data_IF_202880756295
#
_entry.id   IF_202880756295
#
_cell.length_a   1.000
_cell.length_b   1.000
_cell.length_c   1.000
_cell.angle_alpha   90.00
_cell.angle_beta   90.00
_cell.angle_gamma   90.00
#
_symmetry.space_group_name_H-M   'P 1'
#
loop_
_entity.id
_entity.type
_entity.pdbx_description
1 polymer ?
#
# COMPACT_ATOMS: atom_id res chain seq x y z
N UNK A 1 -13.47 1.95 -4.55
CA UNK A 1 -13.70 3.12 -4.29
C UNK A 1 -12.72 3.79 -2.56
N UNK A 2 -12.00 4.73 -3.17
CA UNK A 2 -11.44 5.73 -2.13
C UNK A 2 -12.34 6.29 -1.48
N UNK A 3 -13.58 5.89 -1.37
CA UNK A 3 -14.67 6.64 -0.47
C UNK A 3 -14.55 5.91 1.16
N UNK A 4 -13.37 6.16 1.77
CA UNK A 4 -13.81 5.88 3.04
C UNK A 4 -14.21 6.72 4.14
N UNK A 5 -14.87 6.56 4.97
CA UNK A 5 -15.00 7.62 6.01
C UNK A 5 -15.19 7.06 7.23
N UNK A 6 -15.01 7.74 8.20
CA UNK A 6 -14.81 7.55 9.77
C UNK A 6 -16.23 6.74 10.55
N UNK A 7 -17.02 6.90 10.18
CA UNK A 7 -18.30 6.64 10.29
C UNK A 7 -18.78 5.07 10.45
N UNK A 8 -18.02 4.28 9.54
CA UNK A 8 -18.43 3.16 8.80
C UNK A 8 -17.69 1.74 9.78
N UNK A 9 -17.38 1.49 10.86
CA UNK A 9 -16.73 0.60 11.89
C UNK A 9 -17.66 -0.42 12.26
N UNK A 10 -18.85 -1.07 11.67
CA UNK A 10 -19.73 -1.80 11.99
C UNK A 10 -19.06 -3.14 13.09
N UNK A 11 -19.70 -3.27 13.88
CA UNK A 11 -19.86 -4.12 14.80
C UNK A 11 -19.23 -5.72 13.69
N UNK A 12 -18.21 -6.18 14.41
CA UNK A 12 -17.55 -7.55 13.94
C UNK A 12 -16.05 -6.68 12.70
N UNK A 13 -16.54 -5.55 12.50
CA UNK A 13 -15.72 -4.71 11.43
C UNK A 13 -13.96 -4.99 12.32
N UNK A 14 -12.45 -5.73 11.81
CA UNK A 14 -11.72 -5.80 12.08
C UNK A 14 -10.93 -4.15 12.16
N UNK A 15 -11.57 -3.51 11.11
CA UNK A 15 -10.32 -2.32 11.47
C UNK A 15 -10.88 -1.24 12.87
N UNK A 16 -11.84 -1.93 13.75
CA UNK A 16 -12.24 -1.18 14.85
C UNK A 16 -10.70 -1.34 15.43
N UNK A 17 -10.34 -2.58 15.53
CA UNK A 17 -9.46 -3.18 16.27
C UNK A 17 -7.88 -3.17 16.00
N UNK A 18 -7.83 -2.30 14.64
CA UNK A 18 -6.85 -2.01 13.66
C UNK A 18 -5.90 -0.24 14.07
N UNK A 19 -4.71 -0.48 14.26
CA UNK A 19 -4.06 1.05 14.64
C UNK A 19 -4.25 2.02 13.40
N UNK A 20 -4.52 1.34 12.24
CA UNK A 20 -4.49 2.89 11.63
C UNK A 20 -5.90 3.23 11.58
N UNK A 21 -6.74 2.85 11.91
CA UNK A 21 -7.86 3.42 12.21
C UNK A 21 -8.44 3.77 13.30
N UNK A 22 -7.27 4.36 14.51
CA UNK A 22 -7.59 4.59 16.01
C UNK A 22 -7.65 5.98 15.80
N UNK A 23 -8.82 6.94 16.49
CA UNK A 23 -8.43 8.39 16.43
C UNK A 23 -6.80 9.15 16.36
N UNK A 24 -6.53 9.92 15.70
CA UNK A 24 -5.44 10.43 15.76
C UNK A 24 -5.04 10.24 14.37
N UNK A 25 -4.64 8.92 14.36
CA UNK A 25 -4.00 7.94 13.63
C UNK A 25 -4.87 8.04 12.14
N UNK A 26 -5.95 7.91 12.16
CA UNK A 26 -7.08 7.86 10.70
C UNK A 26 -7.11 8.78 10.22
N UNK A 27 -7.02 10.35 10.84
CA UNK A 27 -7.17 11.51 10.47
C UNK A 27 -6.00 12.02 9.93
N UNK A 28 -4.46 11.03 9.98
CA UNK A 28 -2.74 11.81 9.64
C UNK A 28 -3.45 10.55 8.61
N UNK A 29 -3.67 10.02 8.41
CA UNK A 29 -3.68 8.68 7.38
C UNK A 29 -4.42 9.30 5.82
N UNK A 30 -5.81 10.00 6.37
CA UNK A 30 -6.67 10.15 5.78
C UNK A 30 -5.81 11.91 4.69
N UNK A 31 -4.91 12.51 5.08
CA UNK A 31 -4.41 13.46 5.00
C UNK A 31 -3.51 13.47 3.81
N UNK A 32 -2.69 12.10 3.95
CA UNK A 32 -2.24 11.12 2.76
C UNK A 32 -3.22 11.04 1.39
N UNK A 33 -4.01 9.90 2.30
CA UNK A 33 -5.29 9.66 0.51
C UNK A 33 -5.50 11.01 0.20
N UNK A 34 -5.69 12.27 0.86
CA UNK A 34 -6.22 13.93 -0.01
C UNK A 34 -4.99 13.47 -1.10
N UNK A 35 -3.72 13.30 -0.75
CA UNK A 35 -2.64 14.40 -1.53
C UNK A 35 -2.55 13.05 -2.78
N UNK A 36 -2.98 11.48 -2.56
CA UNK A 36 -3.08 10.86 -3.83
C UNK A 36 -4.45 11.04 -4.44
N UNK A 37 -5.05 11.60 -3.84
CA UNK A 37 -6.51 12.02 -4.55
C UNK A 37 -6.39 13.13 -5.58
N UNK A 38 -5.49 14.35 -5.30
CA UNK A 38 -5.10 15.22 -5.71
C UNK A 38 -4.13 14.90 -7.12
N UNK A 39 -2.89 13.86 -6.87
CA UNK A 39 -2.49 13.05 -7.91
C UNK A 39 -3.04 12.39 -9.23
N UNK A 40 -3.86 11.48 -8.46
CA UNK A 40 -4.89 10.60 -9.32
C UNK A 40 -5.96 11.62 -10.36
N UNK A 41 -6.33 12.93 -9.65
CA UNK A 41 -6.80 13.70 -10.49
C UNK A 41 -6.59 13.97 -11.48
N UNK A 42 -4.80 14.68 -11.42
CA UNK A 42 -4.14 14.59 -12.24
C UNK A 42 -3.96 14.13 -13.54
N UNK A 43 -4.04 12.40 -12.89
CA UNK A 43 -3.98 12.15 -14.06
C UNK A 43 -5.56 11.52 -14.81
N UNK A 44 -6.61 12.02 -13.98
CA UNK A 44 -7.63 11.64 -14.44
C UNK A 44 -7.99 10.05 -13.84
N UNK A 45 -7.63 9.45 -13.12
CA UNK A 45 -7.23 7.83 -12.04
C UNK A 45 -8.38 8.54 -10.86
N UNK A 46 -9.12 7.31 -10.67
CA UNK A 46 -9.39 7.34 -9.05
C UNK A 46 -8.42 6.87 -8.46
N UNK A 47 -8.29 7.37 -6.78
CA UNK A 47 -7.04 7.01 -5.75
C UNK A 47 -7.30 5.50 -5.90
N UNK A 48 -7.92 4.34 -6.15
CA UNK A 48 -8.14 3.38 -6.09
C UNK A 48 -7.09 2.76 -7.38
N UNK A 49 -7.52 3.55 -8.71
CA UNK A 49 -6.92 3.32 -9.83
C UNK A 49 -5.35 3.36 -10.12
N UNK A 50 -5.04 4.58 -8.97
CA UNK A 50 -3.76 5.07 -9.03
C UNK A 50 -2.87 3.84 -8.11
N UNK A 51 -3.33 3.70 -7.14
CA UNK A 51 -3.12 2.67 -6.74
C UNK A 51 -2.79 1.48 -7.02
N UNK A 52 -3.50 0.96 -7.90
CA UNK A 52 -3.32 -0.33 -8.28
C UNK A 52 -1.98 -0.58 -9.68
N UNK A 53 -2.31 0.87 -10.34
CA UNK A 53 -1.34 1.20 -11.20
C UNK A 53 -0.03 1.10 -10.42
N UNK A 54 0.04 1.75 -9.35
CA UNK A 54 1.40 2.16 -8.45
C UNK A 54 1.86 0.58 -8.27
N UNK A 55 0.77 -0.68 -8.11
CA UNK A 55 1.44 -1.93 -7.11
C UNK A 55 2.20 -2.62 -8.82
N UNK A 56 1.40 -2.57 -9.96
CA UNK A 56 1.63 -2.82 -10.99
C UNK A 56 3.49 -2.60 -11.47
N UNK A 57 3.64 -1.61 -10.88
CA UNK A 57 4.63 -1.05 -11.42
C UNK A 57 6.17 -1.04 -10.52
N UNK A 58 5.88 -2.17 -9.24
CA UNK A 58 6.94 -2.56 -8.59
C UNK A 58 7.52 -3.63 -8.88
N UNK A 59 7.17 -4.59 -9.76
CA UNK A 59 8.20 -6.08 -10.62
C UNK A 59 7.09 -6.41 -11.06
N UNK A 60 7.52 -7.17 -12.38
CA UNK A 60 7.04 -8.05 -13.37
C UNK A 60 6.51 -9.36 -13.00
N UNK A 61 6.82 -9.58 -11.83
CA UNK A 61 6.27 -10.68 -11.23
C UNK A 61 5.23 -10.05 -10.09
N UNK A 62 5.07 -9.04 -9.85
CA UNK A 62 4.36 -8.34 -9.18
C UNK A 62 2.94 -8.17 -9.97
N UNK A 63 1.48 -8.76 -9.46
CA UNK A 63 0.26 -9.32 -10.35
C UNK A 63 -0.88 -8.40 -8.78
N UNK A 64 -1.74 -7.42 -8.84
CA UNK A 64 -2.13 -6.94 -8.03
C UNK A 64 -3.35 -7.57 -7.86
N UNK A 65 -3.85 -8.33 -6.95
CA UNK A 65 -5.10 -9.02 -6.49
C UNK A 65 -6.05 -7.98 -6.08
N UNK A 66 -7.59 -7.98 -6.60
CA UNK A 66 -8.12 -6.89 -6.37
C UNK A 66 -9.58 -7.74 -5.96
N UNK A 67 -10.04 -7.54 -4.71
CA UNK A 67 -11.08 -7.60 -3.93
C UNK A 67 -12.67 -6.84 -4.39
N UNK A 68 -13.40 -6.89 -4.90
CA UNK A 68 -14.87 -6.46 -5.57
C UNK A 68 -15.82 -7.58 -5.18
N UNK A 69 -16.85 -6.69 -4.56
CA UNK A 69 -17.94 -7.09 -3.83
C UNK A 69 -19.38 -7.07 -4.71
N UNK A 70 -19.00 -6.22 -5.86
CA UNK A 70 -19.99 -5.58 -7.02
C UNK A 70 -19.27 -5.43 -7.96
N UNK A 71 -20.43 -5.44 -9.04
CA UNK A 71 -19.46 -5.36 -10.76
C UNK A 71 -19.10 -3.82 -10.44
N UNK A 72 -19.87 -3.14 -10.21
CA UNK A 72 -19.26 -1.40 -10.39
C UNK A 72 -17.80 -1.14 -9.43
N UNK A 73 -17.53 -2.19 -8.90
CA UNK A 73 -16.01 -2.05 -8.30
C UNK A 73 -15.44 -2.59 -8.77
N UNK A 74 -15.56 -3.20 -9.46
CA UNK A 74 -14.85 -4.29 -10.53
C UNK A 74 -14.52 -3.56 -11.54
N UNK A 75 -15.64 -2.76 -12.28
CA UNK A 75 -15.32 -2.20 -13.46
C UNK A 75 -14.44 -0.90 -13.02
N UNK A 76 -14.53 -0.31 -11.53
CA UNK A 76 -13.72 1.06 -11.43
C UNK A 76 -12.52 0.53 -11.34
N UNK A 77 -12.15 -0.53 -10.83
CA UNK A 77 -10.34 -0.83 -10.59
C UNK A 77 -9.71 -1.27 -12.29
N UNK A 78 -10.42 -2.23 -13.44
CA UNK A 78 -10.17 -2.73 -14.35
C UNK A 78 -10.27 -1.40 -15.66
N UNK A 79 -10.57 -0.30 -14.95
CA UNK A 79 -10.62 1.31 -16.01
C UNK A 79 -8.90 1.40 -16.25
N UNK A 80 -8.20 1.21 -15.63
CA UNK A 80 -6.41 1.49 -15.60
C UNK A 80 -6.04 0.32 -16.18
N UNK A 81 -6.44 -0.91 -16.87
CA UNK A 81 -5.56 -2.11 -17.05
C UNK A 81 -4.77 -1.65 -17.93
N UNK A 82 -4.61 -0.27 -18.94
CA UNK A 82 -3.62 0.00 -20.10
C UNK A 82 -3.03 1.29 -19.93
N UNK A 83 -3.41 1.62 -18.47
CA UNK A 83 -2.30 2.56 -18.15
C UNK A 83 -1.24 2.89 -17.23
N UNK A 84 0.03 2.90 -17.96
CA UNK A 84 1.13 3.43 -17.59
C UNK A 84 1.34 4.24 -16.59
N UNK A 85 1.74 4.84 -15.39
CA UNK A 85 2.35 5.64 -14.46
C UNK A 85 3.54 6.30 -14.92
N UNK A 86 3.87 7.77 -15.45
CA UNK A 86 4.99 8.09 -16.03
C UNK A 86 5.94 7.96 -14.59
N UNK A 87 7.28 8.68 -14.92
CA UNK A 87 8.42 8.54 -14.17
C UNK A 87 7.65 9.94 -12.91
N UNK A 88 7.54 11.11 -13.30
CA UNK A 88 7.26 11.96 -12.33
C UNK A 88 5.62 11.91 -11.70
N UNK A 89 5.12 11.02 -12.18
CA UNK A 89 3.92 10.38 -11.25
C UNK A 89 4.58 9.26 -9.99
N UNK A 90 5.48 8.35 -10.93
CA UNK A 90 6.24 7.75 -9.35
C UNK A 90 7.22 8.51 -8.63
N UNK A 91 7.62 9.59 -9.16
CA UNK A 91 8.49 10.99 -8.10
C UNK A 91 7.54 11.03 -7.27
N UNK A 92 6.57 11.75 -7.72
CA UNK A 92 5.52 12.56 -6.98
C UNK A 92 4.72 11.62 -5.68
N UNK A 93 4.66 10.38 -6.39
CA UNK A 93 3.94 9.07 -5.22
C UNK A 93 4.42 9.18 -3.88
N UNK A 94 6.40 8.88 -4.60
CA UNK A 94 7.16 8.47 -4.03
C UNK A 94 7.42 9.53 -2.25
N UNK A 95 7.57 10.60 -2.84
CA UNK A 95 7.55 11.93 -2.71
C UNK A 95 6.15 12.20 -1.26
N UNK A 96 4.99 11.99 -1.86
CA UNK A 96 3.48 11.59 -1.00
C UNK A 96 3.47 10.88 -0.23
N UNK A 97 4.00 9.65 -0.03
CA UNK A 97 3.85 9.03 0.98
C UNK A 97 5.42 8.15 1.05
N UNK A 98 5.99 8.82 2.38
CA UNK A 98 7.11 8.20 2.45
C UNK A 98 7.08 7.55 3.43
N UNK A 99 7.95 5.97 3.36
CA UNK A 99 7.20 4.73 3.92
C UNK A 99 7.20 4.71 5.59
N UNK A 100 7.54 5.79 6.19
CA UNK A 100 7.37 5.60 7.58
C UNK A 100 5.87 7.11 8.33
N UNK A 101 5.42 7.13 6.74
CA UNK A 101 4.08 8.64 7.05
C UNK A 101 3.15 7.91 7.50
N UNK A 102 2.85 6.62 6.89
CA UNK A 102 1.42 5.91 7.79
C UNK A 102 1.42 6.25 9.51
N UNK A 103 0.46 6.52 9.93
CA UNK A 103 0.64 6.07 11.65
C UNK A 103 -0.37 5.23 11.92
N UNK A 104 0.58 4.45 12.89
CA UNK A 104 -0.33 3.26 13.84
C UNK A 104 0.47 1.76 12.39
N UNK A 105 0.96 1.06 12.97
CA UNK A 105 1.31 -0.55 12.49
C UNK A 105 -0.25 -1.29 11.72
N UNK A 106 0.14 -2.14 11.01
CA UNK A 106 -0.76 -2.94 10.20
C UNK A 106 -1.51 -3.46 11.29
N UNK A 107 -1.27 -4.21 11.99
CA UNK A 107 -1.56 -5.28 13.44
C UNK A 107 -1.57 -4.60 14.54
N UNK A 108 -2.55 -4.96 15.51
CA UNK A 108 -1.78 -4.78 16.88
C UNK A 108 -0.38 -5.69 17.56
N UNK A 109 0.39 -4.76 18.15
CA UNK A 109 1.22 -5.50 18.80
C UNK A 109 1.79 -7.06 19.02
N UNK A 110 0.88 -7.58 19.67
CA UNK A 110 1.39 -9.41 19.82
C UNK A 110 0.52 -9.80 18.20
N UNK A 111 -0.17 -8.95 17.42
CA UNK A 111 -0.13 -9.79 16.37
C UNK A 111 1.16 -9.86 15.38
N UNK A 112 1.71 -7.90 15.56
CA UNK A 112 2.82 -8.41 14.65
C UNK A 112 4.21 -8.93 15.14
N UNK A 113 4.15 -9.22 15.80
CA UNK A 113 5.41 -10.07 16.86
C UNK A 113 5.08 -11.83 16.19
N UNK A 114 3.91 -12.14 15.77
CA UNK A 114 3.99 -13.01 14.80
C UNK A 114 4.27 -12.86 13.49
N UNK A 115 4.22 -11.67 13.10
CA UNK A 115 4.68 -11.72 11.54
C UNK A 115 6.48 -12.03 11.29
N UNK A 116 7.09 -13.19 10.53
CA UNK A 116 7.93 -13.14 10.20
C UNK A 116 8.69 -12.74 8.89
N UNK A 117 8.06 -11.84 8.30
CA UNK A 117 7.80 -11.11 7.05
C UNK A 117 8.19 -9.86 7.06
N UNK A 118 8.14 -9.26 8.49
CA UNK A 118 8.28 -7.88 9.10
C UNK A 118 9.63 -7.77 9.84
N UNK A 119 10.25 -8.96 10.18
CA UNK A 119 10.97 -9.01 11.31
C UNK A 119 12.54 -8.81 10.09
N UNK A 120 13.08 -7.86 10.60
CA UNK A 120 14.57 -7.63 9.74
C UNK A 120 15.46 -8.40 9.61
N UNK A 121 15.36 -8.75 8.32
CA UNK A 121 16.18 -10.16 7.44
C UNK A 121 17.69 -9.89 7.58
N UNK A 122 17.73 -10.41 9.19
CA UNK A 122 19.25 -10.65 9.80
C UNK A 122 20.17 -11.60 8.96
N UNK A 123 19.84 -12.43 8.08
CA UNK A 123 20.36 -13.67 7.43
C UNK A 123 20.41 -13.50 6.03
N UNK A 124 20.71 -12.54 5.23
CA UNK A 124 21.10 -12.21 4.12
C UNK A 124 22.70 -11.94 3.57
N UNK A 125 23.51 -11.60 4.68
CA UNK A 125 24.87 -11.53 4.54
C UNK A 125 25.81 -12.46 4.76
N UNK A 126 25.13 -13.54 5.48
CA UNK A 126 26.16 -14.55 6.18
C UNK A 126 27.05 -15.86 5.33
N UNK A 127 26.58 -15.91 3.73
CA UNK A 127 27.28 -17.21 3.20
C UNK A 127 27.54 -16.84 1.41
N UNK A 128 28.67 -15.55 1.73
CA UNK A 128 29.57 -15.68 0.41
C UNK A 128 30.63 -15.15 0.44
N UNK A 129 31.37 -16.20 1.30
CA UNK A 129 32.82 -16.01 1.36
C UNK A 129 33.61 -17.12 0.05
N UNK A 130 33.83 -16.36 -1.08
CA UNK A 130 34.65 -17.12 -2.57
C UNK A 130 35.78 -17.67 -1.99
N UNK A 131 35.82 -18.97 -1.26
CA UNK A 131 37.41 -19.35 -1.27
C UNK A 131 38.17 -19.83 -2.34
N UNK A 132 38.69 -19.25 -2.16
CA UNK A 132 40.16 -18.54 -3.34
C UNK A 132 40.55 -19.82 -4.04
N UNK A 133 40.64 -19.20 -4.88
CA UNK A 133 41.76 -20.97 -5.76
C UNK A 133 43.43 -20.76 -5.13
N UNK A 134 43.39 -22.17 -4.83
CA UNK A 134 45.26 -22.26 -4.76
C UNK A 134 45.54 -23.89 -5.97
N UNK A 135 46.37 -23.10 -6.57
CA UNK A 135 47.40 -24.19 -7.15
C UNK A 135 47.18 -25.73 -6.76
#
# INVERSE_FOLDING_TARGET
SGHWQPQAVRAGDFRAHSPRFQPGNVERNLVLVETLRALAATQGLSVAQLAIAWVATQGADIVPLIGARRRAQLQEALGVQERRLDADTLAALARAIPGDAIAGTRYAPAQMALLDSERAQACRDSNMTPNGRAT
#
